data_IF_316279653141
#
_entry.id   IF_316279653141
#
_cell.length_a   1.000
_cell.length_b   1.000
_cell.length_c   1.000
_cell.angle_alpha   90.00
_cell.angle_beta   90.00
_cell.angle_gamma   90.00
#
_symmetry.space_group_name_H-M   'P 1'
#
loop_
_entity.id
_entity.type
_entity.pdbx_description
1 polymer ?
#
# COMPACT_ATOMS: atom_id res chain seq x y z
N UNK A 1 -8.46 -22.41 15.59
CA UNK A 1 -8.00 -21.70 14.87
C UNK A 1 -8.84 -20.40 14.91
N UNK A 2 -9.10 -18.98 15.24
CA UNK A 2 -9.93 -18.31 15.15
C UNK A 2 -10.52 -17.96 13.64
N UNK A 3 -11.79 -18.15 13.41
CA UNK A 3 -12.43 -17.96 11.83
C UNK A 3 -12.16 -16.58 10.99
N UNK A 4 -12.44 -15.71 12.25
CA UNK A 4 -12.37 -14.31 11.93
C UNK A 4 -10.96 -13.71 11.77
N UNK A 5 -10.05 -14.12 12.43
CA UNK A 5 -8.31 -13.70 12.08
C UNK A 5 -7.95 -14.01 11.15
N UNK A 6 -7.95 -15.48 10.68
CA UNK A 6 -7.84 -16.13 9.31
C UNK A 6 -8.53 -14.94 8.43
N UNK A 7 -9.73 -14.75 8.20
CA UNK A 7 -10.16 -13.92 7.50
C UNK A 7 -9.55 -12.40 7.09
N UNK A 8 -9.18 -12.31 8.77
CA UNK A 8 -8.50 -11.06 8.44
C UNK A 8 -7.47 -10.48 8.14
N UNK A 9 -6.17 -11.61 8.37
CA UNK A 9 -5.25 -11.63 7.63
C UNK A 9 -5.36 -11.96 6.21
N UNK A 10 -6.26 -12.50 5.69
CA UNK A 10 -6.56 -13.11 3.77
C UNK A 10 -6.57 -11.60 3.51
N UNK A 11 -7.72 -10.76 3.83
CA UNK A 11 -7.87 -9.75 3.42
C UNK A 11 -6.37 -8.36 3.35
N UNK A 12 -5.68 -8.45 4.33
CA UNK A 12 -4.50 -8.09 4.35
C UNK A 12 -3.91 -8.17 3.32
N UNK A 13 -3.82 -9.62 2.99
CA UNK A 13 -2.94 -10.36 2.16
C UNK A 13 -3.44 -9.57 0.74
N UNK A 14 -4.87 -10.01 0.36
CA UNK A 14 -5.30 -9.92 -0.99
C UNK A 14 -5.18 -7.63 -0.91
N UNK A 15 -4.97 -7.07 -0.01
CA UNK A 15 -4.69 -5.73 -0.10
C UNK A 15 -3.74 -5.35 -0.39
N UNK A 16 -2.67 -5.94 0.27
CA UNK A 16 -0.97 -5.93 -0.66
C UNK A 16 -1.31 -6.61 -1.82
N UNK A 17 -1.42 -7.46 -2.75
CA UNK A 17 -1.46 -7.97 -4.03
C UNK A 17 -1.23 -7.13 -4.74
N UNK A 18 -2.61 -6.19 -4.23
CA UNK A 18 -3.58 -4.93 -5.19
C UNK A 18 -2.52 -3.59 -5.04
N UNK A 19 -2.41 -3.03 -3.80
CA UNK A 19 -1.05 -2.26 -3.61
C UNK A 19 0.25 -2.13 -4.17
N UNK A 20 0.69 -3.66 -4.76
CA UNK A 20 2.24 -4.04 -5.19
C UNK A 20 1.74 -3.12 -6.10
N UNK A 21 0.16 -4.13 -7.18
CA UNK A 21 0.25 -4.04 -8.62
C UNK A 21 0.32 -2.34 -8.89
N UNK A 22 -0.62 -1.86 -8.02
CA UNK A 22 -0.68 -0.30 -7.82
C UNK A 22 0.94 0.63 -8.25
N UNK A 23 1.50 -0.22 -7.06
CA UNK A 23 2.93 0.37 -7.13
C UNK A 23 3.81 -0.04 -8.04
N UNK A 24 3.77 -0.94 -9.04
CA UNK A 24 3.97 -0.83 -10.42
C UNK A 24 3.49 0.00 -11.47
N UNK A 25 2.43 -0.21 -11.71
CA UNK A 25 2.06 0.70 -12.54
C UNK A 25 2.25 2.48 -12.04
N UNK A 26 2.33 2.68 -11.09
CA UNK A 26 2.95 4.17 -10.46
C UNK A 26 4.32 4.53 -10.78
N UNK A 27 5.14 3.45 -10.61
CA UNK A 27 6.43 3.32 -10.98
C UNK A 27 6.75 3.18 -12.41
N UNK A 28 6.08 2.61 -13.30
CA UNK A 28 6.09 2.97 -14.55
C UNK A 28 5.74 3.73 -15.38
N UNK A 29 4.82 4.58 -15.35
CA UNK A 29 4.20 5.73 -15.15
C UNK A 29 5.13 7.12 -14.94
N UNK A 30 5.71 6.83 -13.71
CA UNK A 30 6.96 7.82 -13.35
C UNK A 30 8.45 7.54 -14.33
N UNK A 31 8.32 6.44 -15.17
CA UNK A 31 9.57 6.25 -15.84
C UNK A 31 9.32 6.89 -16.99
N UNK A 32 8.23 6.28 -17.51
CA UNK A 32 7.29 6.60 -18.88
C UNK A 32 5.78 7.34 -18.53
N UNK A 33 5.60 8.34 -18.90
CA UNK A 33 4.53 9.17 -18.54
C UNK A 33 3.39 9.04 -19.62
N UNK A 34 3.84 8.46 -20.77
CA UNK A 34 3.28 7.82 -21.88
C UNK A 34 2.61 6.75 -22.60
N UNK A 35 3.42 6.04 -20.95
CA UNK A 35 2.94 4.83 -21.67
C UNK A 35 1.45 4.05 -20.35
N UNK A 36 0.83 4.12 -21.34
CA UNK A 36 -1.13 4.07 -20.99
C UNK A 36 -1.35 3.03 -21.05
N UNK A 37 -0.90 1.76 -21.86
CA UNK A 37 -0.75 0.21 -21.48
C UNK A 37 -1.33 -0.28 -20.15
N UNK A 38 -0.57 0.20 -19.16
CA UNK A 38 -1.19 0.01 -17.68
C UNK A 38 -1.76 1.05 -16.77
N UNK A 39 -2.52 1.83 -17.83
CA UNK A 39 -3.50 2.18 -16.87
C UNK A 39 -4.92 1.47 -17.68
N UNK A 40 -6.33 1.62 -16.34
CA UNK A 40 -7.12 1.00 -16.35
C UNK A 40 -8.17 1.95 -17.67
N UNK A 41 -8.65 0.93 -18.40
CA UNK A 41 -9.20 1.27 -19.87
C UNK A 41 -10.18 2.56 -19.97
N UNK A 42 -10.55 3.05 -18.99
CA UNK A 42 -11.36 4.66 -18.78
C UNK A 42 -10.88 5.62 -19.80
N UNK A 43 -9.29 5.39 -19.53
CA UNK A 43 -8.56 6.76 -19.81
C UNK A 43 -8.51 6.76 -21.59
N UNK A 44 -7.94 5.10 -22.20
CA UNK A 44 -7.72 5.48 -23.58
C UNK A 44 -9.21 5.52 -23.76
N UNK A 45 -10.36 5.34 -23.74
CA UNK A 45 -11.37 5.77 -23.93
C UNK A 45 -11.81 7.39 -24.09
N UNK A 46 -11.21 8.09 -22.86
CA UNK A 46 -11.12 9.46 -23.11
C UNK A 46 -10.20 10.14 -23.99
N UNK A 47 -8.91 9.94 -24.44
CA UNK A 47 -7.84 10.21 -25.32
C UNK A 47 -8.77 10.03 -26.59
N UNK A 48 -9.44 8.71 -26.46
CA UNK A 48 -9.91 8.49 -28.13
C UNK A 48 -11.03 9.49 -28.37
N UNK A 49 -11.88 9.88 -27.40
CA UNK A 49 -12.98 10.92 -27.46
C UNK A 49 -12.26 12.52 -27.41
N UNK A 50 -11.32 12.62 -27.11
CA UNK A 50 -10.66 14.04 -27.27
C UNK A 50 -10.11 13.89 -28.57
N UNK A 51 -9.45 13.21 -29.05
CA UNK A 51 -9.06 12.94 -30.37
C UNK A 51 -10.20 12.93 -31.66
N UNK A 52 -11.18 12.20 -31.79
CA UNK A 52 -12.41 11.86 -32.37
C UNK A 52 -12.80 13.74 -32.40
N UNK A 53 -12.95 14.75 -31.06
CA UNK A 53 -13.87 15.85 -31.38
C UNK A 53 -12.44 16.71 -32.02
N UNK A 54 -11.09 16.60 -32.06
CA UNK A 54 -10.29 17.02 -32.44
C UNK A 54 -10.77 16.72 -34.01
N UNK A 55 -10.61 15.37 -34.12
CA UNK A 55 -10.65 15.11 -35.80
C UNK A 55 -11.87 16.14 -36.42
N UNK A 56 -13.05 15.96 -35.95
CA UNK A 56 -14.48 16.95 -36.18
C UNK A 56 -13.87 18.32 -36.32
N UNK A 57 -13.20 18.47 -35.70
CA UNK A 57 -13.13 20.02 -35.49
C UNK A 57 -12.42 20.44 -36.05
N UNK A 58 -11.14 19.61 -36.73
CA UNK A 58 -10.09 19.66 -38.00
C UNK A 58 -10.86 19.74 -39.50
N UNK A 59 -11.82 18.98 -39.54
CA UNK A 59 -12.19 18.26 -40.69
C UNK A 59 -13.33 19.78 -40.99
N UNK A 60 -14.34 20.78 -40.18
CA UNK A 60 -14.93 21.89 -39.87
C UNK A 60 -14.02 23.02 -40.92
N UNK A 61 -12.76 22.74 -40.09
CA UNK A 61 -12.26 23.97 -40.32
C UNK A 61 -11.13 23.93 -41.66
N UNK A 62 -11.21 22.76 -42.63
CA UNK A 62 -11.02 22.47 -43.75
C UNK A 62 -11.08 23.71 -45.01
N UNK A 63 -12.26 24.00 -44.63
CA UNK A 63 -13.01 25.02 -45.91
C UNK A 63 -12.48 26.10 -46.28
N UNK A 64 -11.28 26.84 -44.70
CA UNK A 64 -11.03 27.79 -44.59
C UNK A 64 -9.55 27.98 -45.31
N UNK A 65 -8.73 28.35 -45.95
CA UNK A 65 -7.27 28.69 -46.52
C UNK A 65 -6.32 28.96 -45.50
N UNK A 66 -6.64 28.74 -43.75
CA UNK A 66 -6.01 28.92 -42.80
C UNK A 66 -5.70 27.64 -42.59
N UNK A 67 -6.15 26.55 -43.05
CA UNK A 67 -6.00 24.91 -42.39
C UNK A 67 -5.05 24.68 -41.53
N UNK A 68 -3.42 24.87 -42.12
CA UNK A 68 -2.34 24.61 -42.02
C UNK A 68 -2.16 25.12 -40.11
N UNK A 69 -2.40 26.67 -40.70
CA UNK A 69 -2.28 26.78 -38.72
C UNK A 69 -3.28 26.32 -37.63
N UNK A 70 -4.68 25.77 -38.51
CA UNK A 70 -5.54 25.16 -37.53
C UNK A 70 -4.92 23.71 -37.57
N UNK A 71 -4.23 23.40 -38.05
CA UNK A 71 -3.89 22.18 -37.61
C UNK A 71 -2.70 21.97 -36.76
N UNK A 72 -1.72 22.93 -36.71
CA UNK A 72 -0.74 22.93 -35.84
C UNK A 72 -0.92 23.48 -34.31
N UNK A 73 -2.74 24.09 -34.18
CA UNK A 73 -3.20 24.54 -32.95
C UNK A 73 -3.59 23.41 -32.35
N UNK A 74 -4.44 22.41 -33.52
CA UNK A 74 -5.03 21.49 -32.57
C UNK A 74 -3.76 20.32 -32.49
N UNK A 75 -2.27 20.57 -32.94
CA UNK A 75 -1.38 18.91 -32.86
C UNK A 75 -0.88 19.47 -31.82
N UNK A 76 -0.51 20.75 -31.25
CA UNK A 76 -0.41 21.72 -29.82
C UNK A 76 -1.10 20.98 -28.96
N UNK A 77 -2.65 21.11 -28.99
CA UNK A 77 -3.40 21.05 -28.07
C UNK A 77 -3.92 19.49 -27.90
N UNK A 78 -3.53 18.61 -29.18
CA UNK A 78 -3.70 17.02 -28.98
C UNK A 78 -2.58 16.65 -28.00
N UNK A 79 -0.71 17.29 -28.21
CA UNK A 79 -0.16 17.48 -27.33
C UNK A 79 -0.22 17.78 -25.79
N UNK A 80 -0.52 18.92 -25.73
CA UNK A 80 -0.54 19.47 -24.19
C UNK A 80 -1.69 18.29 -23.72
N UNK A 81 -2.95 18.21 -24.62
CA UNK A 81 -3.37 17.31 -23.72
C UNK A 81 -3.19 15.97 -23.02
N UNK A 82 -2.60 15.33 -23.86
CA UNK A 82 -1.61 14.43 -23.17
C UNK A 82 -0.97 14.18 -22.19
N UNK A 83 -0.03 15.06 -21.81
CA UNK A 83 1.15 15.21 -20.95
C UNK A 83 0.08 16.23 -20.27
N UNK A 84 -1.19 16.80 -20.11
CA UNK A 84 -1.48 16.92 -18.83
C UNK A 84 -2.66 15.92 -18.31
N UNK A 85 -3.22 15.19 -19.11
CA UNK A 85 -4.05 13.73 -18.76
C UNK A 85 -3.28 13.25 -17.73
N UNK A 86 -1.89 12.69 -18.90
CA UNK A 86 -0.28 11.78 -18.13
C UNK A 86 -0.46 12.55 -16.58
N UNK A 87 -0.11 13.72 -16.28
CA UNK A 87 0.27 14.23 -14.84
C UNK A 87 -1.72 14.03 -14.12
N UNK A 88 -2.68 13.80 -14.29
CA UNK A 88 -3.76 13.79 -13.77
C UNK A 88 -3.96 12.21 -13.31
N UNK A 89 -3.45 11.25 -14.12
CA UNK A 89 -3.55 9.80 -13.82
C UNK A 89 -2.58 9.73 -12.74
N UNK A 90 -1.13 9.92 -12.85
CA UNK A 90 0.03 9.91 -11.76
C UNK A 90 -0.03 10.14 -10.71
N UNK A 91 -0.99 11.53 -10.35
CA UNK A 91 -1.57 12.09 -9.16
C UNK A 91 -3.00 11.27 -8.51
N UNK A 92 -3.79 10.84 -9.55
CA UNK A 92 -4.92 9.85 -9.60
C UNK A 92 -4.75 8.71 -8.74
N UNK A 93 -3.72 7.97 -9.43
CA UNK A 93 -2.99 6.46 -9.48
C UNK A 93 -2.09 6.65 -7.88
N UNK A 94 -1.12 7.65 -7.66
CA UNK A 94 -1.02 7.86 -6.69
C UNK A 94 -1.62 8.06 -5.18
N UNK A 95 -3.12 8.60 -5.43
CA UNK A 95 -3.56 8.79 -4.41
C UNK A 95 -4.37 7.39 -3.88
N UNK A 96 -4.73 6.89 -5.15
CA UNK A 96 -5.34 5.37 -4.45
C UNK A 96 -4.42 4.51 -4.02
N UNK A 97 -3.02 4.36 -4.12
CA UNK A 97 -2.20 3.81 -3.59
C UNK A 97 -2.16 4.32 -2.38
N UNK A 98 -2.06 5.49 -2.19
CA UNK A 98 -2.02 6.10 -0.91
C UNK A 98 -3.29 5.83 -0.16
N UNK A 99 -4.50 5.75 -0.66
CA UNK A 99 -5.71 5.30 0.19
C UNK A 99 -5.62 4.19 0.12
N UNK A 100 -5.33 2.97 -0.29
CA UNK A 100 -5.10 1.29 -0.27
C UNK A 100 -4.30 1.29 0.84
N UNK A 101 -3.14 1.52 0.64
CA UNK A 101 -1.82 1.89 1.77
C UNK A 101 -2.08 2.20 3.33
N UNK A 102 -3.22 3.09 3.21
CA UNK A 102 -4.14 3.31 4.89
C UNK A 102 -5.18 2.42 5.10
N UNK A 103 -5.74 2.32 4.42
CA UNK A 103 -6.74 1.08 4.90
C UNK A 103 -6.43 -0.03 4.81
N UNK A 104 -4.94 -0.57 4.16
CA UNK A 104 -4.36 -1.78 4.90
C UNK A 104 -3.80 -1.47 6.12
N UNK A 105 -3.15 -0.46 6.35
CA UNK A 105 -2.85 0.06 8.05
C UNK A 105 -3.88 0.07 8.92
N UNK A 106 -5.38 0.16 8.81
CA UNK A 106 -6.29 0.24 9.48
C UNK A 106 -6.85 -1.05 9.53
N UNK A 107 -6.59 -1.72 8.55
CA UNK A 107 -7.01 -3.56 8.82
C UNK A 107 -5.66 -3.87 9.12
N UNK A 108 -4.60 -4.01 9.28
CA UNK A 108 -3.65 -4.12 10.61
C UNK A 108 -3.91 -4.16 11.75
N UNK A 109 -4.28 -3.02 12.16
CA UNK A 109 -4.87 -2.58 13.65
C UNK A 109 -5.57 -3.43 14.19
N UNK A 110 -7.02 -4.00 12.97
CA UNK A 110 -7.50 -4.57 13.91
C UNK A 110 -7.15 -5.58 13.94
N UNK A 111 -5.84 -6.42 13.29
CA UNK A 111 -5.51 -7.57 13.58
C UNK A 111 -4.53 -7.45 14.73
N UNK A 112 -4.34 -6.78 15.25
CA UNK A 112 -2.98 -6.31 16.33
C UNK A 112 -3.79 -7.03 17.93
N UNK A 113 -4.47 -7.18 17.98
CA UNK A 113 -5.12 -7.74 19.49
C UNK A 113 -5.09 -8.63 19.53
N UNK A 114 -5.92 -9.40 18.58
CA UNK A 114 -5.47 -11.05 18.46
C UNK A 114 -3.69 -11.50 17.84
N UNK A 115 -3.29 -10.54 17.42
CA UNK A 115 -2.11 -11.60 16.81
C UNK A 115 -1.19 -10.58 17.96
N UNK A 116 -1.55 -10.44 19.21
CA UNK A 116 -0.53 -9.65 20.43
C UNK A 116 -0.34 -10.96 21.15
N UNK A 117 -2.07 -11.50 21.39
CA UNK A 117 -2.10 -12.67 22.18
C UNK A 117 -1.29 -13.90 21.50
N UNK A 118 -1.29 -14.22 20.41
CA UNK A 118 0.07 -14.90 19.54
C UNK A 118 1.03 -14.70 19.75
N UNK A 119 1.17 -13.46 20.05
CA UNK A 119 3.08 -13.08 20.40
C UNK A 119 3.28 -13.50 21.89
N UNK A 120 2.23 -12.91 22.70
CA UNK A 120 2.32 -13.34 23.95
C UNK A 120 2.84 -14.74 24.49
N UNK A 121 2.45 -15.54 23.55
CA UNK A 121 2.32 -17.13 23.81
C UNK A 121 3.63 -17.38 23.78
N UNK A 122 4.47 -16.88 22.69
CA UNK A 122 6.02 -17.00 22.46
C UNK A 122 6.74 -16.73 23.59
N UNK A 123 6.60 -15.61 24.63
CA UNK A 123 7.52 -15.01 25.18
C UNK A 123 8.17 -14.03 24.25
N UNK A 124 9.40 -14.14 24.98
CA UNK A 124 10.40 -13.49 23.58
C UNK A 124 10.96 -14.11 22.56
N UNK A 125 10.19 -13.53 21.52
CA UNK A 125 10.82 -14.14 19.76
C UNK A 125 10.91 -13.23 18.85
N UNK A 126 12.21 -13.73 17.76
CA UNK A 126 12.32 -13.04 17.36
C UNK A 126 11.10 -12.83 15.49
N UNK A 127 11.01 -12.29 14.53
CA UNK A 127 10.13 -12.05 13.77
C UNK A 127 10.12 -13.32 13.10
N UNK A 128 11.06 -14.02 12.79
CA UNK A 128 10.75 -15.56 12.13
C UNK A 128 10.42 -16.34 12.55
N UNK A 129 10.89 -16.75 14.15
CA UNK A 129 10.04 -17.00 15.24
C UNK A 129 8.45 -17.22 15.06
N UNK A 130 8.33 -15.79 15.12
CA UNK A 130 6.71 -15.14 14.81
C UNK A 130 6.14 -16.12 13.88
N UNK A 131 6.77 -15.40 12.64
CA UNK A 131 6.07 -16.45 11.63
C UNK A 131 6.10 -17.85 11.80
N UNK A 132 7.11 -18.67 12.02
CA UNK A 132 7.08 -19.78 12.09
C UNK A 132 5.97 -20.36 12.64
N UNK A 133 5.76 -20.06 14.34
CA UNK A 133 4.90 -20.60 15.45
C UNK A 133 3.56 -19.91 15.69
N UNK A 134 3.48 -19.05 14.76
CA UNK A 134 1.87 -18.10 14.87
C UNK A 134 1.25 -18.11 13.67
N UNK A 135 -0.15 -17.86 13.90
CA UNK A 135 -0.78 -17.97 11.98
C UNK A 135 -0.44 -16.50 11.47
N UNK A 136 0.44 -15.65 12.01
CA UNK A 136 0.63 -14.71 11.64
C UNK A 136 1.85 -14.75 10.32
N UNK A 137 2.45 -16.36 10.13
CA UNK A 137 3.19 -16.26 9.41
C UNK A 137 2.75 -16.36 7.96
N UNK A 138 1.36 -16.24 7.63
CA UNK A 138 0.81 -16.24 6.51
C UNK A 138 0.71 -14.74 6.18
N UNK A 139 1.36 -13.77 7.07
CA UNK A 139 1.92 -12.35 6.30
C UNK A 139 2.91 -12.58 6.00
N UNK A 140 3.34 -11.95 4.79
CA UNK A 140 4.69 -11.40 3.89
C UNK A 140 5.33 -10.91 5.45
N UNK A 141 6.74 -11.08 5.20
CA UNK A 141 7.96 -10.49 5.98
C UNK A 141 7.86 -9.07 6.32
N UNK A 142 7.61 -8.10 5.05
CA UNK A 142 7.56 -6.55 5.65
C UNK A 142 6.20 -6.38 6.11
N UNK A 143 5.23 -7.32 5.71
CA UNK A 143 3.42 -7.18 6.39
C UNK A 143 3.58 -7.13 7.92
N UNK A 144 4.10 -8.63 8.54
CA UNK A 144 4.24 -8.68 9.67
C UNK A 144 5.38 -7.99 10.75
N UNK A 145 6.64 -7.07 9.71
CA UNK A 145 7.31 -5.89 10.86
C UNK A 145 6.40 -5.15 10.71
N UNK A 146 5.50 -4.64 9.38
CA UNK A 146 4.75 -3.49 9.94
C UNK A 146 3.72 -3.49 10.93
N UNK A 147 3.40 -4.97 11.07
CA UNK A 147 2.45 -5.18 11.93
C UNK A 147 3.02 -5.28 13.64
N UNK A 148 4.11 -5.99 13.30
CA UNK A 148 4.94 -5.57 14.75
C UNK A 148 5.36 -4.05 15.15
N UNK A 149 5.33 -3.37 14.59
CA UNK A 149 5.55 -2.06 14.74
C UNK A 149 4.37 -1.25 15.26
N UNK A 150 3.55 -1.53 14.72
CA UNK A 150 1.83 -1.11 15.29
C UNK A 150 1.54 -1.83 16.54
N UNK A 151 2.38 -3.04 16.68
CA UNK A 151 1.78 -3.22 18.16
C UNK A 151 2.75 -3.14 18.95
N UNK A 152 4.17 -2.41 18.71
CA UNK A 152 5.44 -1.44 19.86
C UNK A 152 4.38 -0.31 19.87
N UNK A 153 3.98 0.76 18.75
CA UNK A 153 2.98 1.84 19.18
C UNK A 153 2.22 1.82 19.71
N UNK A 154 1.50 0.69 19.89
CA UNK A 154 0.10 0.53 20.75
C UNK A 154 0.63 0.44 22.11
N UNK A 155 1.64 -0.18 22.62
CA UNK A 155 2.97 -0.37 24.03
C UNK A 155 1.60 -2.51 24.17
N UNK A 156 1.63 -3.16 22.72
CA UNK A 156 1.14 -4.20 22.97
C UNK A 156 2.07 -5.85 23.08
N UNK A 157 3.30 -4.85 22.53
CA UNK A 157 4.33 -5.87 22.21
C UNK A 157 5.71 -4.81 22.46
N UNK A 158 6.56 -5.02 23.29
CA UNK A 158 7.89 -4.67 23.61
C UNK A 158 8.94 -4.77 22.69
N UNK A 159 9.52 -3.90 21.83
CA UNK A 159 10.67 -4.51 20.76
C UNK A 159 11.74 -4.30 22.08
N UNK A 160 13.15 -5.43 21.83
CA UNK A 160 14.04 -5.93 22.43
C UNK A 160 15.61 -5.85 21.92
N UNK A 161 16.52 -4.40 21.46
CA UNK A 161 17.30 -4.83 20.55
C UNK A 161 18.38 -5.43 21.33
N UNK A 162 18.75 -6.44 20.85
CA UNK A 162 20.12 -7.45 21.61
C UNK A 162 21.62 -7.32 20.97
N UNK A 163 21.54 -6.77 19.69
CA UNK A 163 22.61 -6.36 19.00
C UNK A 163 22.17 -5.85 16.88
N UNK A 164 23.34 -5.52 16.54
CA UNK A 164 22.64 -4.15 15.46
C UNK A 164 21.71 -4.71 14.48
N UNK A 165 21.69 -6.56 14.57
CA UNK A 165 20.97 -7.13 13.72
C UNK A 165 19.59 -7.95 13.95
N UNK A 166 19.79 -8.25 15.51
CA UNK A 166 19.08 -8.88 16.05
C UNK A 166 18.10 -8.00 16.88
N UNK A 167 16.60 -8.28 16.56
CA UNK A 167 15.23 -7.29 17.82
C UNK A 167 14.57 -8.86 18.07
N UNK A 168 14.48 -8.82 19.17
CA UNK A 168 13.22 -9.43 19.72
C UNK A 168 12.08 -8.34 20.03
N UNK A 169 11.25 -9.42 20.26
CA UNK A 169 9.42 -9.05 20.34
C UNK A 169 8.60 -9.54 21.45
N UNK A 170 8.75 -8.98 22.68
CA UNK A 170 8.24 -9.82 23.85
C UNK A 170 6.59 -9.08 23.83
N UNK A 171 5.56 -10.22 23.94
CA UNK A 171 3.89 -9.66 24.16
C UNK A 171 4.05 -8.96 25.58
N UNK A 172 3.57 -7.97 25.42
CA UNK A 172 2.81 -7.37 26.69
C UNK A 172 1.05 -7.69 27.06
N UNK A 173 0.93 -8.88 27.99
CA UNK A 173 0.11 -9.68 27.90
C UNK A 173 -0.90 -8.42 29.28
N UNK A 174 -1.45 -7.54 29.08
CA UNK A 174 -2.79 -6.61 30.08
C UNK A 174 -2.82 -8.13 31.00
N UNK A 175 -3.19 -9.21 30.70
CA UNK A 175 -3.71 -9.64 32.45
C UNK A 175 -2.45 -10.37 33.22
N UNK A 176 -1.14 -10.10 32.74
CA UNK A 176 -0.47 -10.39 33.48
C UNK A 176 0.81 -9.21 34.58
N UNK A 177 -0.20 -8.30 33.89
CA UNK A 177 0.40 -7.07 34.84
C UNK A 177 0.19 -6.82 36.15
N UNK A 178 -1.22 -7.62 36.63
CA UNK A 178 -1.44 -7.46 38.24
C UNK A 178 -1.19 -8.31 38.99
N UNK A 179 -0.34 -9.30 38.65
CA UNK A 179 0.23 -9.80 39.45
C UNK A 179 2.12 -10.08 39.78
N UNK A 180 2.67 -9.06 39.13
CA UNK A 180 4.24 -8.82 39.93
C UNK A 180 4.12 -9.01 40.82
N UNK A 181 4.78 -9.75 41.92
CA UNK A 181 5.32 -9.57 43.06
C UNK A 181 6.46 -9.42 42.89
N UNK A 182 7.68 -8.40 42.74
CA UNK A 182 8.76 -8.51 42.40
C UNK A 182 9.25 -8.39 43.85
N UNK A 183 10.11 -9.91 43.92
CA UNK A 183 11.23 -10.55 44.95
C UNK A 183 11.85 -9.94 44.49
N UNK A 184 12.98 -8.93 45.09
CA UNK A 184 14.01 -8.42 45.35
C UNK A 184 15.26 -9.33 45.49
N UNK A 185 16.09 -10.42 44.89
CA UNK A 185 16.72 -11.38 45.22
C UNK A 185 18.14 -10.60 45.78
N UNK A 186 18.34 -10.16 46.69
CA UNK A 186 19.49 -9.63 47.31
C UNK A 186 20.14 -11.06 47.22
N UNK A 187 21.13 -10.83 46.42
CA UNK A 187 22.30 -12.56 46.18
C UNK A 187 23.42 -11.48 47.73
N UNK A 188 24.19 -11.79 48.98
CA UNK A 188 24.93 -12.03 49.68
C UNK A 188 26.47 -12.36 48.80
#
# INVERSE_FOLDING_TARGET
MNTEFARAIEKVTQQQEKIEQYRIAVKELEKDSTNFDKVPGIYSFFMLTIAALFGYFAYKFLEDSAWWWITLAVLGAVGASVYLSSALIKFDMKSRLERLIKDQRKSLKKVTKTGSEEVAKLGMATIDQIAQKTALGELDQDLLKALMDIMVQQKLVQEIKLNENKVLYKGLMPQAQMNIISEVIQVD
#
